data_IF_169759232710
#
_entry.id   IF_169759232710
#
_cell.length_a   1.000
_cell.length_b   1.000
_cell.length_c   1.000
_cell.angle_alpha   90.00
_cell.angle_beta   90.00
_cell.angle_gamma   90.00
#
_symmetry.space_group_name_H-M   'P 1'
#
loop_
_entity.id
_entity.type
_entity.pdbx_description
1 polymer ?
#
# COMPACT_ATOMS: atom_id res chain seq x y z
N UNK A 1 5.46 0.92 -3.88
CA UNK A 1 5.17 -0.10 -2.97
C UNK A 1 6.02 -0.33 -2.21
N UNK A 2 5.53 0.27 -0.62
CA UNK A 2 6.38 -0.01 0.87
C UNK A 2 6.09 -1.24 1.00
N UNK A 3 7.11 -1.96 2.01
CA UNK A 3 6.56 -3.30 2.62
C UNK A 3 7.55 -2.51 4.23
N UNK A 4 6.63 -2.58 5.23
CA UNK A 4 7.29 -2.34 6.84
C UNK A 4 7.58 -3.43 7.17
N UNK A 5 9.10 -3.02 7.63
CA UNK A 5 10.22 -4.27 8.56
C UNK A 5 9.76 -3.71 10.16
N UNK A 6 9.84 -4.90 10.68
CA UNK A 6 9.60 -4.53 12.26
C UNK A 6 10.37 -3.24 12.98
N UNK A 7 11.23 -3.05 12.03
CA UNK A 7 11.92 -1.95 12.82
C UNK A 7 11.89 -0.31 12.23
N UNK A 8 10.64 -0.34 11.71
CA UNK A 8 10.31 0.81 10.46
C UNK A 8 9.19 1.40 11.14
N UNK A 9 9.31 2.40 11.29
CA UNK A 9 7.63 3.08 11.76
C UNK A 9 6.85 3.74 11.15
N UNK A 10 5.59 3.14 11.43
CA UNK A 10 4.49 2.85 10.45
C UNK A 10 4.14 4.68 10.44
N UNK A 11 4.00 5.43 10.83
CA UNK A 11 3.65 6.72 11.10
C UNK A 11 4.80 7.33 9.76
N UNK A 12 6.37 7.13 9.95
CA UNK A 12 7.23 7.69 8.80
C UNK A 12 7.22 6.88 7.38
N UNK A 13 6.64 5.60 7.55
CA UNK A 13 6.19 5.40 5.87
C UNK A 13 4.89 5.63 5.51
N UNK A 14 4.13 6.26 6.35
CA UNK A 14 2.75 6.40 5.55
C UNK A 14 2.74 8.35 5.28
N UNK A 15 3.63 9.00 5.92
CA UNK A 15 4.29 10.49 4.90
C UNK A 15 4.75 10.11 4.33
N UNK A 16 5.96 9.16 4.13
CA UNK A 16 6.80 8.24 2.79
C UNK A 16 5.62 7.92 1.47
N UNK A 17 4.41 7.89 1.77
CA UNK A 17 3.50 7.10 0.76
C UNK A 17 2.53 8.67 0.00
N UNK A 18 2.05 9.61 1.31
CA UNK A 18 1.68 10.52 0.78
C UNK A 18 2.52 11.60 0.04
N UNK A 19 4.15 12.08 0.48
CA UNK A 19 4.93 12.07 -0.56
C UNK A 19 5.13 11.58 -2.18
N UNK A 20 4.89 10.76 -2.12
CA UNK A 20 4.79 9.66 -3.22
C UNK A 20 3.46 9.77 -3.84
N UNK A 21 2.48 10.01 -3.62
CA UNK A 21 1.54 10.63 -4.09
C UNK A 21 1.53 12.35 -4.39
N UNK A 22 2.27 13.46 -3.77
CA UNK A 22 1.88 14.66 -4.26
C UNK A 22 2.57 14.84 -5.17
N UNK A 23 3.95 13.74 -5.19
CA UNK A 23 4.85 14.28 -6.32
C UNK A 23 4.33 13.38 -7.48
N UNK A 24 3.32 12.70 -7.89
CA UNK A 24 2.70 12.49 -9.10
C UNK A 24 2.41 10.82 -8.89
N UNK A 25 2.43 10.11 -8.13
CA UNK A 25 2.59 8.72 -8.15
C UNK A 25 0.96 8.72 -8.62
N UNK A 26 0.14 7.17 -9.54
CA UNK A 26 -1.59 7.55 -8.85
C UNK A 26 -1.73 6.25 -8.46
N UNK A 27 -0.98 5.32 -7.84
CA UNK A 27 -1.28 4.44 -6.87
C UNK A 27 0.01 3.95 -6.00
N UNK A 28 -0.50 4.01 -4.82
CA UNK A 28 0.65 3.75 -3.63
C UNK A 28 -0.14 2.12 -3.08
N UNK A 29 1.22 1.41 -2.52
CA UNK A 29 0.24 0.79 -1.62
C UNK A 29 1.90 0.27 -0.45
N UNK A 30 1.28 0.62 0.90
CA UNK A 30 2.19 0.38 1.85
C UNK A 30 1.73 -1.05 2.73
N UNK A 31 2.59 -2.02 2.50
CA UNK A 31 2.22 -3.34 3.20
C UNK A 31 2.52 -3.16 4.65
N UNK A 32 1.94 -3.70 5.49
CA UNK A 32 2.61 -3.96 7.08
C UNK A 32 1.97 -5.37 7.10
N UNK A 33 3.09 -5.81 7.41
CA UNK A 33 3.53 -7.43 7.46
C UNK A 33 3.14 -7.67 9.02
N UNK A 34 3.45 -7.13 10.12
CA UNK A 34 3.56 -7.31 11.68
C UNK A 34 1.66 -7.29 11.59
N UNK A 35 1.06 -6.36 10.78
CA UNK A 35 -0.81 -6.06 11.60
C UNK A 35 -1.64 -6.82 10.54
N UNK A 36 -0.58 -7.36 8.94
CA UNK A 36 -1.40 -7.89 8.05
C UNK A 36 -2.15 -7.05 7.41
N UNK A 37 -2.10 -5.63 7.22
CA UNK A 37 -2.62 -4.72 7.10
C UNK A 37 -1.88 -4.36 5.67
N UNK A 38 -3.03 -3.83 5.06
CA UNK A 38 -2.34 -3.00 3.55
C UNK A 38 -3.22 -1.32 3.93
N UNK A 39 -2.50 -0.30 3.55
CA UNK A 39 -3.07 0.42 3.08
C UNK A 39 -2.87 1.31 1.85
N UNK A 40 -3.83 1.48 0.79
CA UNK A 40 -3.94 2.00 -0.76
C UNK A 40 -3.82 3.45 -0.91
N UNK A 41 -3.01 4.20 -1.42
CA UNK A 41 -2.75 5.45 -1.55
C UNK A 41 -3.00 5.74 -2.59
N UNK A 42 -3.99 6.73 -3.05
CA UNK A 42 -4.33 7.46 -4.50
C UNK A 42 -4.32 8.87 -4.29
N UNK A 43 -4.56 9.99 -5.49
CA UNK A 43 -4.21 10.79 -5.65
C UNK A 43 -6.04 11.47 -5.44
N UNK A 44 -6.58 12.35 -4.65
CA UNK A 44 -7.63 13.21 -4.44
C UNK A 44 -8.39 11.99 -3.76
N UNK A 45 -7.73 11.39 -3.03
CA UNK A 45 -8.93 10.39 -2.44
C UNK A 45 -8.51 10.00 -0.88
N UNK A 46 -9.13 9.51 0.05
CA UNK A 46 -8.40 8.79 1.21
C UNK A 46 -7.76 7.87 1.30
N UNK A 47 -7.20 7.51 2.40
CA UNK A 47 -6.20 6.08 2.09
C UNK A 47 -7.35 5.06 2.62
N UNK A 48 -7.21 4.24 1.86
CA UNK A 48 -7.99 2.63 1.99
C UNK A 48 -7.33 1.92 2.84
N UNK A 49 -7.91 1.26 3.89
CA UNK A 49 -7.28 0.48 4.86
C UNK A 49 -7.14 -0.82 4.83
N UNK A 50 -7.28 -2.05 4.46
CA UNK A 50 -7.61 -3.45 4.45
C UNK A 50 -7.38 -4.33 5.11
N UNK A 51 -8.00 -5.23 5.81
CA UNK A 51 -7.21 -6.25 6.88
C UNK A 51 -7.16 -7.38 6.53
N UNK A 52 -6.03 -7.95 6.40
CA UNK A 52 -5.37 -9.37 6.39
C UNK A 52 -6.08 -9.69 4.80
N UNK A 53 -5.44 -8.97 3.86
CA UNK A 53 -6.46 -9.20 2.57
C UNK A 53 -5.78 -9.52 1.67
N UNK A 54 -6.31 -11.08 0.95
CA UNK A 54 -5.65 -11.95 0.16
C UNK A 54 -5.21 -11.86 -1.12
N UNK A 55 -5.22 -10.35 -1.67
CA UNK A 55 -4.93 -10.17 -2.78
C UNK A 55 -4.94 -8.64 -2.88
N UNK A 56 -4.07 -7.79 -3.96
CA UNK A 56 -4.17 -6.66 -4.13
C UNK A 56 -4.33 -6.61 -6.01
N UNK A 57 -5.67 -5.64 -6.33
CA UNK A 57 -5.47 -5.25 -7.48
C UNK A 57 -4.97 -4.03 -8.00
N UNK A 58 -4.36 -3.92 -9.12
CA UNK A 58 -3.39 -3.10 -9.56
C UNK A 58 -4.33 -1.64 -9.76
N UNK A 59 -5.75 -2.32 -9.81
CA UNK A 59 -6.51 -1.35 -10.50
C UNK A 59 -6.91 -0.74 -11.96
N UNK A 60 -7.17 0.38 -12.38
CA UNK A 60 -7.07 1.06 -13.92
C UNK A 60 -5.77 1.43 -14.27
N UNK A 61 -4.51 1.36 -13.31
CA UNK A 61 -3.72 1.78 -13.20
C UNK A 61 -2.49 0.84 -13.98
N UNK A 62 -2.38 -0.60 -13.03
CA UNK A 62 -1.65 -1.55 -13.86
C UNK A 62 -2.71 -2.57 -14.12
N UNK A 63 -3.79 -2.37 -15.53
CA UNK A 63 -4.70 -3.11 -15.34
C UNK A 63 -4.34 -4.74 -15.76
N UNK A 64 -5.52 -5.35 -15.02
CA UNK A 64 -4.77 -7.38 -15.26
C UNK A 64 -4.00 -7.12 -13.93
N UNK A 65 -3.35 -6.67 -13.43
CA UNK A 65 -2.67 -6.93 -12.01
C UNK A 65 -3.46 -7.42 -11.25
N UNK A 66 -2.78 -8.26 -10.39
CA UNK A 66 -3.30 -8.81 -9.20
C UNK A 66 -2.09 -9.11 -8.45
N UNK A 67 -1.79 -8.70 -7.32
CA UNK A 67 -0.49 -9.40 -6.41
C UNK A 67 -1.29 -10.30 -5.14
N UNK A 68 -0.66 -11.72 -5.41
CA UNK A 68 -1.24 -12.19 -4.27
C UNK A 68 -0.07 -12.04 -3.10
N UNK A 69 -0.84 -12.02 -1.92
CA UNK A 69 -0.36 -11.42 -0.10
C UNK A 69 -0.20 -13.11 0.34
N UNK A 70 -0.84 -14.16 0.11
CA UNK A 70 -0.51 -14.87 0.47
C UNK A 70 1.04 -15.79 0.61
N UNK A 71 1.95 -15.16 0.24
CA UNK A 71 3.13 -15.48 -0.11
C UNK A 71 4.43 -14.51 0.74
N UNK A 72 3.73 -13.51 0.57
CA UNK A 72 3.89 -11.77 1.71
C UNK A 72 3.47 -12.30 3.09
N UNK A 73 2.56 -12.86 3.49
CA UNK A 73 2.41 -13.08 5.20
C UNK A 73 3.08 -14.25 5.54
#
# INVERSE_FOLDING_TARGET
MELRSPSDSLKVLQDKMLEYISNGALLGWLIDRKERKVYIYRPDAAVEELDNPSTLSGEDILSGFVLDLSSIW
#
